data_IF_700825199452
#
_entry.id   IF_700825199452
#
_cell.length_a   1.000
_cell.length_b   1.000
_cell.length_c   1.000
_cell.angle_alpha   90.00
_cell.angle_beta   90.00
_cell.angle_gamma   90.00
#
_symmetry.space_group_name_H-M   'P 1'
#
loop_
_entity.id
_entity.type
_entity.pdbx_description
1 polymer ?
#
# COMPACT_ATOMS: atom_id res chain seq x y z
N UNK A 1 -1.73 12.95 -5.61
CA UNK A 1 -1.23 11.85 -4.50
C UNK A 1 0.57 11.79 -4.96
N UNK A 2 1.03 11.65 -3.17
CA UNK A 2 2.59 11.91 -3.14
C UNK A 2 3.19 10.23 -3.57
N UNK A 3 4.60 10.91 -3.41
CA UNK A 3 5.15 9.80 -4.23
C UNK A 3 5.34 8.75 -3.17
N UNK A 4 5.67 8.57 -2.04
CA UNK A 4 5.47 7.64 -0.93
C UNK A 4 4.15 6.90 -1.17
N UNK A 5 3.04 7.24 -1.10
CA UNK A 5 1.75 6.73 -1.60
C UNK A 5 1.67 5.86 -2.55
N UNK A 6 2.33 6.02 -3.51
CA UNK A 6 2.44 5.47 -5.04
C UNK A 6 3.74 3.97 -4.77
N UNK A 7 4.44 4.63 -4.10
CA UNK A 7 5.62 3.41 -3.55
C UNK A 7 4.97 2.10 -2.19
N UNK A 8 4.28 2.44 -1.53
CA UNK A 8 3.53 1.95 -0.91
C UNK A 8 2.20 0.90 -1.89
N UNK A 9 1.64 1.88 -2.81
CA UNK A 9 0.10 1.26 -3.54
C UNK A 9 1.22 -0.26 -4.06
N UNK A 10 2.33 -0.01 -4.56
CA UNK A 10 2.67 -1.11 -5.76
C UNK A 10 3.89 -1.99 -5.04
N UNK A 11 4.59 -1.57 -3.82
CA UNK A 11 4.90 -2.69 -3.19
C UNK A 11 3.53 -3.29 -2.45
N UNK A 12 2.57 -3.01 -1.93
CA UNK A 12 1.21 -3.80 -1.39
C UNK A 12 0.54 -4.86 -2.71
N UNK A 13 0.99 -3.95 -3.95
CA UNK A 13 0.07 -4.61 -4.99
C UNK A 13 0.93 -6.05 -5.26
N UNK A 14 2.25 -5.82 -5.46
CA UNK A 14 3.39 -6.57 -5.73
C UNK A 14 3.28 -7.87 -4.67
N UNK A 15 3.32 -7.78 -3.55
CA UNK A 15 3.61 -8.38 -2.27
C UNK A 15 2.68 -9.70 -1.95
N UNK A 16 2.77 -10.55 -1.99
CA UNK A 16 1.78 -11.82 -2.08
C UNK A 16 1.16 -11.83 -0.72
N UNK A 17 0.05 -11.93 -0.54
CA UNK A 17 -0.50 -12.02 0.97
C UNK A 17 -0.36 -12.52 2.12
N UNK A 18 0.72 -13.94 1.98
CA UNK A 18 0.66 -14.56 3.00
C UNK A 18 2.30 -13.97 3.50
N UNK A 19 2.75 -12.69 2.87
CA UNK A 19 3.85 -12.24 2.90
C UNK A 19 3.51 -10.58 3.71
N UNK A 20 2.43 -10.82 4.19
CA UNK A 20 2.26 -9.04 4.43
C UNK A 20 2.11 -9.30 5.63
N UNK A 21 2.44 -8.14 6.24
CA UNK A 21 3.02 -7.80 7.50
C UNK A 21 1.19 -7.04 8.04
N UNK A 22 0.35 -7.88 8.97
CA UNK A 22 -0.34 -7.54 10.10
C UNK A 22 -0.38 -6.97 11.35
N UNK A 23 -0.41 -6.10 11.78
CA UNK A 23 -1.15 -5.41 10.67
C UNK A 23 -0.89 -4.25 10.16
N UNK A 24 -1.28 -3.59 8.49
CA UNK A 24 -0.69 -3.24 7.23
C UNK A 24 -0.54 -1.89 7.80
N UNK A 25 -1.82 -0.95 8.42
CA UNK A 25 -1.85 0.27 8.15
C UNK A 25 -0.63 0.90 9.09
N UNK A 26 -0.27 0.30 10.33
CA UNK A 26 0.69 0.69 10.75
C UNK A 26 2.30 0.44 10.03
N UNK A 27 2.23 -0.67 9.53
CA UNK A 27 3.28 -0.73 8.70
C UNK A 27 3.67 0.11 7.87
N UNK A 28 2.76 0.33 7.22
CA UNK A 28 2.85 1.49 5.80
C UNK A 28 3.49 2.89 6.25
N UNK A 29 2.58 3.04 7.51
CA UNK A 29 2.92 4.15 8.42
C UNK A 29 4.19 4.64 8.17
N UNK A 30 4.94 3.36 9.03
CA UNK A 30 6.42 3.26 9.71
C UNK A 30 7.72 3.06 8.23
N UNK A 31 6.79 2.44 7.17
CA UNK A 31 7.90 2.02 6.32
C UNK A 31 8.34 2.93 4.87
N UNK A 32 7.21 3.79 4.76
CA UNK A 32 6.53 4.58 3.78
C UNK A 32 6.80 6.64 4.38
N UNK A 33 6.84 6.50 6.09
CA UNK A 33 6.51 7.98 6.17
C UNK A 33 4.39 8.35 5.99
N UNK A 34 4.00 7.52 5.82
CA UNK A 34 2.74 8.05 5.44
C UNK A 34 1.94 8.38 6.69
N UNK A 35 1.04 9.41 6.42
CA UNK A 35 -0.24 9.28 7.62
C UNK A 35 -1.11 8.15 7.23
N UNK A 36 -2.07 8.41 8.54
CA UNK A 36 -3.41 7.26 8.22
C UNK A 36 -3.76 7.01 7.02
N UNK A 37 -3.96 8.32 6.69
CA UNK A 37 -5.16 8.90 5.45
C UNK A 37 -4.55 8.11 4.14
N UNK A 38 -3.49 8.32 4.07
CA UNK A 38 -2.25 8.12 2.69
C UNK A 38 -2.29 6.43 2.95
N UNK A 39 -1.79 6.02 4.09
CA UNK A 39 -2.28 4.16 3.96
C UNK A 39 -3.24 4.04 3.34
N UNK A 40 -4.55 4.08 3.55
CA UNK A 40 -5.82 3.82 3.35
C UNK A 40 -5.87 4.10 1.55
N UNK A 41 -5.00 5.29 1.16
CA UNK A 41 -5.48 5.47 -0.11
C UNK A 41 -4.76 4.87 -0.77
N UNK A 42 -3.30 4.40 -0.17
CA UNK A 42 -2.26 3.23 -0.76
C UNK A 42 -2.87 1.88 -0.82
N UNK A 43 -3.60 1.83 0.09
CA UNK A 43 -4.47 0.48 -0.01
C UNK A 43 -5.47 0.76 -1.12
N UNK A 44 -5.92 1.92 -1.51
CA UNK A 44 -6.79 2.04 -2.42
C UNK A 44 -6.30 1.70 -3.96
N UNK A 45 -5.25 2.37 -3.96
CA UNK A 45 -4.44 2.02 -5.40
C UNK A 45 -3.76 0.71 -5.97
N UNK A 46 -3.23 0.11 -4.50
CA UNK A 46 -2.46 -1.18 -4.48
C UNK A 46 -4.09 -2.13 -4.98
N UNK A 47 -4.95 -2.12 -4.61
CA UNK A 47 -6.17 -2.55 -5.16
C UNK A 47 -6.73 -2.44 -6.73
N UNK A 48 -6.88 -0.89 -7.33
CA UNK A 48 -6.58 -0.68 -8.48
C UNK A 48 -5.70 -1.17 -9.34
N UNK A 49 -4.35 -1.02 -8.52
CA UNK A 49 -2.92 -2.11 -9.55
C UNK A 49 -3.46 -3.03 -10.11
N UNK A 50 -4.03 -4.14 -9.13
CA UNK A 50 -4.22 -5.44 -9.28
C UNK A 50 -5.32 -5.53 -10.36
N UNK A 51 -6.44 -5.02 -10.22
CA UNK A 51 -7.47 -4.89 -11.14
C UNK A 51 -6.91 -4.91 -12.78
N UNK A 52 -6.15 -3.63 -12.64
CA UNK A 52 -5.80 -3.46 -13.84
C UNK A 52 -5.00 -4.42 -14.80
N UNK A 53 -4.52 -5.59 -13.58
CA UNK A 53 -2.97 -6.48 -14.26
C UNK A 53 -3.75 -7.80 -14.33
N UNK A 54 -5.08 -7.64 -14.14
CA UNK A 54 -6.21 -9.05 -14.35
C UNK A 54 -6.73 -8.77 -16.06
#
# INVERSE_FOLDING_TARGET
MSDSVKQAARWLAMTPHVQKPHPVIPYLRMQFGLSAVEAIQAIEESNLIKARAQ
#
